data_IF_715053335127
#
_entry.id   IF_715053335127
#
_cell.length_a   1.000
_cell.length_b   1.000
_cell.length_c   1.000
_cell.angle_alpha   90.00
_cell.angle_beta   90.00
_cell.angle_gamma   90.00
#
_symmetry.space_group_name_H-M   'P 1'
#
loop_
_entity.id
_entity.type
_entity.pdbx_description
1 polymer ?
#
# COMPACT_ATOMS: atom_id res chain seq x y z
N UNK A 1 -16.86 3.41 12.72
CA UNK A 1 -15.69 3.29 13.88
C UNK A 1 -14.51 4.19 12.88
N UNK A 2 -13.91 4.89 13.95
CA UNK A 2 -12.81 5.76 13.50
C UNK A 2 -11.68 4.78 13.69
N UNK A 3 -10.53 5.50 12.68
CA UNK A 3 -9.58 4.95 12.42
C UNK A 3 -8.49 5.96 13.62
N UNK A 4 -7.96 5.29 14.57
CA UNK A 4 -7.11 6.30 15.64
C UNK A 4 -5.83 5.52 15.61
N UNK A 5 -4.91 6.30 16.05
CA UNK A 5 -3.34 6.54 16.19
C UNK A 5 -3.25 5.68 17.55
N UNK A 6 -4.24 4.97 18.30
CA UNK A 6 -3.92 4.42 19.12
C UNK A 6 -3.84 3.01 18.91
N UNK A 7 -3.90 2.52 17.66
CA UNK A 7 -3.70 1.29 17.22
C UNK A 7 -5.11 0.36 16.98
N UNK A 8 -6.30 0.75 17.45
CA UNK A 8 -7.52 0.23 17.82
C UNK A 8 -7.91 -0.62 16.54
N UNK A 9 -7.14 -0.25 15.09
CA UNK A 9 -7.90 -0.51 14.18
C UNK A 9 -6.53 -0.81 13.14
N UNK A 10 -6.18 -1.29 12.28
CA UNK A 10 -5.16 -1.87 11.39
C UNK A 10 -5.56 -1.83 10.15
N UNK A 11 -5.32 -1.41 8.84
CA UNK A 11 -5.37 -1.51 7.77
C UNK A 11 -4.31 -2.50 6.82
N UNK A 12 -4.53 -2.68 5.41
CA UNK A 12 -4.13 -3.92 4.83
C UNK A 12 -2.96 -2.83 3.65
N UNK A 13 -1.88 -3.66 3.72
CA UNK A 13 -0.84 -3.26 2.95
C UNK A 13 -0.58 -4.10 1.79
N UNK A 14 -0.40 -3.27 0.58
CA UNK A 14 -0.23 -4.67 -0.71
C UNK A 14 0.62 -3.78 -1.05
N UNK A 15 1.97 -4.66 -1.76
CA UNK A 15 2.86 -4.56 -2.86
C UNK A 15 3.62 -5.66 -3.45
N UNK A 16 4.28 -5.00 -4.29
CA UNK A 16 5.07 -5.55 -5.20
C UNK A 16 6.39 -5.55 -5.24
N UNK A 17 7.85 -6.09 -4.77
CA UNK A 17 8.88 -5.65 -4.62
C UNK A 17 10.07 -6.84 -5.02
N UNK A 18 11.20 -6.30 -5.58
CA UNK A 18 12.53 -7.37 -5.72
C UNK A 18 12.62 -8.08 -3.95
N UNK A 19 13.85 -8.88 -4.72
CA UNK A 19 14.35 -9.43 -3.38
C UNK A 19 14.88 -8.47 -2.78
N UNK A 20 15.38 -7.59 -2.39
CA UNK A 20 15.75 -6.44 -1.86
C UNK A 20 14.90 -5.44 -1.10
N UNK A 21 13.20 -5.60 -1.42
CA UNK A 21 12.19 -4.96 -1.42
C UNK A 21 12.72 -3.41 -2.06
N UNK A 22 12.40 -3.52 -2.88
CA UNK A 22 12.71 -2.45 -4.10
C UNK A 22 11.41 -2.29 -4.61
N UNK A 23 10.77 -1.14 -4.66
CA UNK A 23 9.72 -0.68 -5.44
C UNK A 23 9.50 0.18 -6.76
N UNK A 24 10.44 0.43 -6.97
CA UNK A 24 10.31 1.69 -8.01
C UNK A 24 11.85 2.44 -8.13
N UNK A 25 11.85 2.79 -9.45
CA UNK A 25 13.21 3.69 -10.10
C UNK A 25 11.93 4.55 -10.89
N UNK A 26 12.69 5.92 -11.15
CA UNK A 26 12.68 7.01 -11.82
C UNK A 26 10.58 6.83 -11.30
N UNK A 27 10.22 7.17 -11.11
CA UNK A 27 8.51 7.33 -10.68
C UNK A 27 7.63 5.93 -11.23
N UNK A 28 8.80 5.08 -11.60
CA UNK A 28 8.06 4.04 -12.25
C UNK A 28 8.17 2.67 -11.35
N UNK A 29 7.02 1.71 -11.66
CA UNK A 29 6.99 0.58 -10.71
C UNK A 29 7.71 -0.23 -11.26
N UNK A 30 8.49 -1.20 -10.19
CA UNK A 30 9.49 -1.92 -11.06
C UNK A 30 8.66 -3.39 -11.32
N UNK A 31 8.11 -3.57 -10.98
CA UNK A 31 6.83 -4.58 -11.29
C UNK A 31 5.56 -4.15 -11.88
N UNK A 32 5.38 -5.00 -13.38
CA UNK A 32 4.21 -4.93 -14.07
C UNK A 32 3.83 -6.27 -14.86
N UNK A 33 4.09 -7.39 -14.48
CA UNK A 33 3.53 -8.22 -14.50
C UNK A 33 2.62 -8.44 -14.29
N UNK A 34 2.06 -9.38 -15.85
CA UNK A 34 0.47 -9.37 -15.83
C UNK A 34 -0.19 -10.29 -14.73
N UNK A 35 0.08 -10.94 -14.05
CA UNK A 35 0.00 -11.92 -12.95
C UNK A 35 -0.46 -10.98 -11.52
N UNK A 36 0.76 -10.04 -11.69
CA UNK A 36 0.80 -9.24 -10.16
C UNK A 36 -0.37 -8.44 -10.46
N UNK A 37 -0.73 -7.58 -11.65
CA UNK A 37 -1.52 -6.54 -11.71
C UNK A 37 -3.15 -7.44 -11.77
N UNK A 38 -3.33 -8.70 -12.47
CA UNK A 38 -4.59 -9.74 -11.52
C UNK A 38 -5.01 -9.75 -10.24
N UNK A 39 -3.58 -9.72 -9.39
CA UNK A 39 -4.22 -10.21 -8.03
C UNK A 39 -3.69 -8.86 -7.44
N UNK A 40 -3.06 -7.87 -8.07
CA UNK A 40 -3.53 -7.12 -7.51
C UNK A 40 -5.28 -6.46 -7.33
N UNK A 41 -5.91 -6.65 -8.82
CA UNK A 41 -7.38 -6.13 -9.01
C UNK A 41 -8.06 -6.55 -8.13
N UNK A 42 -8.01 -7.89 -8.24
CA UNK A 42 -8.52 -8.84 -7.42
C UNK A 42 -8.69 -8.95 -5.86
N UNK A 43 -7.96 -8.06 -5.16
CA UNK A 43 -7.61 -8.35 -3.88
C UNK A 43 -7.86 -6.57 -3.95
N UNK A 44 -7.85 -5.76 -4.57
CA UNK A 44 -8.12 -4.53 -3.76
C UNK A 44 -9.57 -4.04 -4.66
N UNK A 45 -10.08 -4.37 -5.68
CA UNK A 45 -11.21 -4.02 -6.15
C UNK A 45 -12.78 -4.07 -5.01
N UNK A 46 -12.90 -2.54 -5.52
CA UNK A 46 -14.39 -2.60 -4.31
C UNK A 46 -14.14 -2.57 -2.90
N UNK A 47 -12.42 -1.92 -3.22
CA UNK A 47 -12.15 -1.78 -1.44
C UNK A 47 -11.48 0.06 -1.94
N UNK A 48 -10.69 0.21 -1.04
CA UNK A 48 -10.43 1.78 -0.60
C UNK A 48 -8.92 1.83 -0.85
N UNK A 49 -8.32 2.31 -1.92
CA UNK A 49 -6.63 2.53 -2.05
C UNK A 49 -6.30 3.51 -1.57
N UNK A 50 -4.92 3.50 -0.79
CA UNK A 50 -4.48 4.73 -0.44
C UNK A 50 -2.42 4.93 -0.83
N UNK A 51 -2.38 6.07 -1.53
CA UNK A 51 -1.51 6.32 -2.07
C UNK A 51 -0.76 7.96 -2.07
N UNK A 52 0.91 8.04 -2.61
CA UNK A 52 1.25 9.23 -3.20
C UNK A 52 1.22 9.55 -4.11
N UNK A 53 1.29 11.17 -4.43
CA UNK A 53 0.78 11.00 -6.12
C UNK A 53 1.83 10.41 -7.02
N UNK A 54 2.45 10.02 -7.12
CA UNK A 54 3.74 9.68 -8.15
C UNK A 54 3.46 7.99 -8.30
N UNK A 55 2.50 7.54 -7.18
CA UNK A 55 2.09 5.97 -7.34
C UNK A 55 0.72 6.05 -8.42
N UNK A 56 -0.37 7.02 -7.96
CA UNK A 56 -1.13 7.41 -9.03
C UNK A 56 -0.76 7.80 -10.22
N UNK A 57 0.36 8.50 -10.53
CA UNK A 57 0.60 8.90 -12.06
C UNK A 57 1.53 8.23 -13.03
N UNK A 58 1.72 6.56 -11.94
CA UNK A 58 2.69 4.98 -12.28
C UNK A 58 1.01 4.53 -13.28
N UNK A 59 -0.12 4.57 -12.69
CA UNK A 59 -1.27 3.85 -13.01
C UNK A 59 -1.67 3.86 -15.23
N UNK A 60 -2.44 3.37 -15.21
CA UNK A 60 -2.25 3.70 -16.54
C UNK A 60 -2.97 4.63 -17.13
N UNK A 61 -2.58 5.47 -17.65
CA UNK A 61 -2.83 6.49 -18.06
C UNK A 61 -3.18 7.63 -17.11
N UNK A 62 -2.14 7.50 -16.41
CA UNK A 62 -2.51 8.55 -14.65
C UNK A 62 -3.39 8.27 -14.43
N UNK A 63 -4.49 7.70 -14.14
CA UNK A 63 -5.46 7.80 -13.90
C UNK A 63 -5.78 6.82 -12.73
N UNK A 64 -6.71 7.61 -11.55
CA UNK A 64 -8.00 5.96 -10.42
C UNK A 64 -7.99 5.06 -11.50
N UNK A 65 -7.58 3.95 -10.42
CA UNK A 65 -8.12 2.74 -10.54
C UNK A 65 -9.78 2.29 -10.54
N UNK A 66 -10.17 2.40 -11.98
CA UNK A 66 -11.67 1.85 -11.22
C UNK A 66 -12.33 0.79 -10.53
N UNK A 67 -13.48 1.10 -10.11
CA UNK A 67 -14.34 0.19 -9.13
C UNK A 67 -13.66 0.31 -7.66
N UNK A 68 -12.89 1.50 -7.50
CA UNK A 68 -12.14 1.45 -5.98
C UNK A 68 -12.03 2.72 -5.38
N UNK A 69 -12.45 2.88 -4.41
CA UNK A 69 -11.82 4.44 -3.93
C UNK A 69 -10.66 4.52 -3.97
N UNK A 70 -10.14 5.61 -4.90
CA UNK A 70 -8.60 6.33 -4.66
C UNK A 70 -8.91 7.59 -3.76
N UNK A 71 -7.52 7.57 -2.93
CA UNK A 71 -7.43 8.09 -2.09
C UNK A 71 -5.85 8.85 -2.18
N UNK A 72 -5.50 10.11 -2.73
CA UNK A 72 -4.29 10.77 -2.43
C UNK A 72 -3.42 11.39 -2.03
N UNK A 73 -2.28 11.27 -1.09
CA UNK A 73 -2.14 12.50 -0.72
C UNK A 73 -0.88 13.28 -1.13
N UNK A 74 -1.16 14.44 -1.32
CA UNK A 74 -0.30 15.15 -1.75
C UNK A 74 0.18 16.56 -1.27
N UNK A 75 1.26 17.15 -1.31
CA UNK A 75 1.66 18.86 -0.97
C UNK A 75 1.26 19.56 -1.72
N UNK A 76 1.13 19.15 -3.25
CA UNK A 76 0.67 20.12 -3.98
C UNK A 76 -1.04 20.28 -3.83
N UNK A 77 -1.05 21.13 -3.68
CA UNK A 77 -2.19 22.35 -3.83
C UNK A 77 -3.32 21.71 -4.67
N UNK A 78 -2.84 22.60 -5.96
CA UNK A 78 -3.40 22.22 -6.85
C UNK A 78 -3.61 20.90 -7.77
N UNK A 79 -3.18 20.02 -6.97
CA UNK A 79 -2.94 18.72 -8.19
C UNK A 79 -4.30 18.23 -8.25
N UNK A 80 -4.29 18.01 -9.85
CA UNK A 80 -5.63 17.20 -10.32
C UNK A 80 -5.51 15.96 -9.83
N UNK A 81 -6.75 15.25 -9.57
CA UNK A 81 -6.50 13.51 -8.72
C UNK A 81 -7.03 13.08 -10.01
N UNK A 82 -8.08 13.41 -11.06
CA UNK A 82 -8.55 13.32 -12.01
C UNK A 82 -9.70 11.92 -11.51
N UNK A 83 -10.53 12.53 -10.90
CA UNK A 83 -11.26 11.67 -10.11
C UNK A 83 -10.95 10.88 -8.68
N UNK A 84 -9.88 11.20 -8.51
CA UNK A 84 -9.75 10.24 -6.80
C UNK A 84 -9.55 11.47 -5.60
N UNK A 85 -9.80 10.95 -4.57
CA UNK A 85 -10.01 11.97 -3.53
C UNK A 85 -8.17 12.58 -2.99
N UNK A 86 -8.32 13.62 -3.23
CA UNK A 86 -6.52 14.42 -2.79
C UNK A 86 -6.92 15.11 -1.45
N UNK A 87 -6.46 14.49 -0.77
CA UNK A 87 -5.82 14.89 0.37
C UNK A 87 -4.38 15.51 0.63
N UNK A 88 -3.91 16.62 1.47
CA UNK A 88 -3.11 17.27 1.40
C UNK A 88 -2.09 17.45 2.80
N UNK A 89 -2.55 16.42 3.96
CA UNK A 89 -1.79 16.46 5.09
C UNK A 89 -2.15 14.98 5.75
N UNK A 90 -1.34 14.95 6.44
CA UNK A 90 -2.13 13.18 7.08
C UNK A 90 -3.01 13.50 7.86
N UNK A 91 -3.16 14.87 8.83
CA UNK A 91 -4.51 15.10 9.42
C UNK A 91 -5.87 14.84 8.36
N UNK A 92 -5.71 15.32 7.39
CA UNK A 92 -6.87 15.32 6.04
C UNK A 92 -6.56 13.29 5.81
N UNK A 93 -5.80 13.03 5.88
CA UNK A 93 -5.61 11.67 5.41
C UNK A 93 -6.56 11.03 6.38
N UNK A 94 -6.11 11.11 7.35
CA UNK A 94 -6.72 10.06 8.78
C UNK A 94 -8.22 11.11 8.69
N UNK A 95 -8.71 11.93 8.43
CA UNK A 95 -10.13 11.79 8.35
C UNK A 95 -11.16 11.55 7.69
N UNK A 96 -10.42 11.50 6.50
CA UNK A 96 -10.90 10.83 5.22
C UNK A 96 -10.79 9.47 5.30
N UNK A 97 -10.12 9.02 6.10
CA UNK A 97 -9.96 7.52 5.93
C UNK A 97 -10.77 6.84 6.83
N UNK A 98 -11.14 7.89 8.19
CA UNK A 98 -12.35 7.59 9.29
C UNK A 98 -13.74 7.43 8.36
N UNK A 99 -13.56 7.37 7.30
CA UNK A 99 -15.01 7.09 6.52
C UNK A 99 -15.21 5.83 6.08
N UNK A 100 -13.89 4.71 6.50
CA UNK A 100 -14.18 3.72 5.68
C UNK A 100 -14.19 2.46 7.04
N UNK A 101 -14.48 1.00 6.67
CA UNK A 101 -13.74 0.37 7.04
C UNK A 101 -12.34 -0.11 7.05
N UNK A 102 -11.63 -0.42 8.01
CA UNK A 102 -10.23 -0.73 7.64
C UNK A 102 -9.66 -1.59 7.36
N UNK A 103 -10.88 -2.60 7.33
CA UNK A 103 -10.18 -3.82 6.37
C UNK A 103 -10.67 -3.44 5.00
N UNK A 104 -10.73 -2.58 4.62
CA UNK A 104 -11.38 -2.25 3.13
C UNK A 104 -10.64 -1.33 2.49
N UNK A 105 -9.59 -1.31 3.57
CA UNK A 105 -8.15 0.13 3.40
C UNK A 105 -6.79 -0.58 2.93
N UNK A 106 -6.63 -0.14 1.68
CA UNK A 106 -5.35 -0.92 1.17
C UNK A 106 -3.73 0.17 1.02
N UNK A 107 -3.03 0.11 1.84
CA UNK A 107 -1.60 0.96 1.33
C UNK A 107 -1.02 0.71 0.05
N UNK A 108 -0.62 1.48 -1.10
CA UNK A 108 -0.04 0.86 -2.20
C UNK A 108 0.93 1.68 -2.52
N UNK A 109 1.27 2.28 -1.68
CA UNK A 109 2.45 3.02 -2.00
C UNK A 109 2.38 5.02 -2.10
N UNK A 110 3.72 5.27 -2.07
CA UNK A 110 5.22 4.53 -2.36
C UNK A 110 6.03 4.34 -1.00
N UNK A 111 7.19 4.75 -1.03
CA UNK A 111 8.31 4.28 0.03
C UNK A 111 7.39 5.24 0.95
N UNK A 112 7.45 6.49 0.96
CA UNK A 112 6.80 7.43 2.44
C UNK A 112 5.37 6.95 2.88
N UNK A 113 4.72 6.76 1.88
CA UNK A 113 3.45 6.33 2.65
C UNK A 113 3.48 4.77 2.86
N UNK A 114 3.94 4.28 2.69
CA UNK A 114 4.30 2.56 3.77
C UNK A 114 5.32 2.57 4.39
N UNK A 115 5.86 3.77 4.38
CA UNK A 115 6.82 4.38 6.06
C UNK A 115 5.82 4.58 7.29
N UNK A 116 4.67 5.87 6.41
CA UNK A 116 3.79 6.64 7.38
C UNK A 116 3.34 5.71 8.15
N UNK A 117 2.42 4.63 7.09
CA UNK A 117 1.34 4.13 7.25
C UNK A 117 1.51 2.90 7.71
N UNK A 118 2.84 2.08 8.02
CA UNK A 118 2.80 0.93 8.20
C UNK A 118 2.46 0.41 9.80
N UNK A 119 2.95 1.17 10.74
CA UNK A 119 2.11 0.95 11.83
C UNK A 119 0.88 0.50 12.25
N UNK A 120 0.39 1.32 11.08
CA UNK A 120 -1.34 0.84 11.23
C UNK A 120 -1.80 -0.06 10.50
N UNK A 121 -0.88 -1.00 10.06
CA UNK A 121 -1.21 -2.18 9.25
C UNK A 121 -1.40 -3.17 9.68
N UNK A 122 -2.41 -4.73 9.63
CA UNK A 122 -1.49 -5.59 10.55
C UNK A 122 -2.09 -6.90 9.17
N UNK A 123 -1.61 -6.35 8.51
CA UNK A 123 -1.64 -6.89 7.07
C UNK A 123 -0.71 -6.87 6.47
N UNK A 124 0.22 -7.69 5.10
CA UNK A 124 0.49 -7.18 4.05
C UNK A 124 0.54 -8.31 3.06
N UNK A 125 -0.01 -8.05 2.01
CA UNK A 125 0.41 -8.88 0.71
C UNK A 125 1.18 -9.01 -0.08
N UNK A 126 2.27 -9.22 -0.38
CA UNK A 126 3.53 -9.39 -1.17
C UNK A 126 3.55 -9.92 -1.93
N UNK A 127 4.07 -9.09 -3.25
CA UNK A 127 4.45 -9.99 -4.75
C UNK A 127 5.93 -9.83 -4.58
N UNK A 128 6.68 -11.08 -4.22
CA UNK A 128 8.12 -10.92 -3.59
C UNK A 128 8.86 -11.85 -5.04
N UNK A 129 9.60 -10.85 -5.75
CA UNK A 129 10.55 -11.26 -7.07
C UNK A 129 11.86 -11.79 -6.96
N UNK A 130 11.98 -12.75 -7.44
CA UNK A 130 13.67 -13.10 -6.65
C UNK A 130 14.69 -13.14 -7.45
N UNK A 131 15.00 -11.41 -7.95
CA UNK A 131 15.64 -10.95 -8.64
C UNK A 131 15.59 -9.46 -8.07
N UNK A 132 16.92 -8.99 -8.42
CA UNK A 132 17.68 -7.61 -7.88
C UNK A 132 17.53 -6.51 -9.20
N UNK A 133 16.68 -5.32 -9.23
CA UNK A 133 16.48 -4.36 -10.07
C UNK A 133 17.35 -3.22 -9.15
N UNK A 134 17.84 -2.67 -10.15
CA UNK A 134 18.32 -1.29 -9.81
C UNK A 134 17.26 -0.50 -9.58
N UNK A 135 17.54 0.33 -8.31
CA UNK A 135 16.36 1.02 -7.83
C UNK A 135 16.99 2.38 -7.22
N UNK A 136 15.83 3.16 -6.96
CA UNK A 136 15.82 4.36 -6.33
C UNK A 136 14.71 4.36 -4.67
N UNK A 137 13.58 3.75 -4.91
CA UNK A 137 12.96 3.73 -3.47
C UNK A 137 12.07 1.76 -3.32
N UNK A 138 12.21 1.87 -2.25
CA UNK A 138 12.18 1.13 -1.48
C UNK A 138 11.08 0.84 -0.63
N UNK A 139 10.06 -0.22 -0.15
CA UNK A 139 9.23 -0.43 1.54
C UNK A 139 10.09 -0.83 1.82
N UNK A 140 9.56 -0.84 3.31
CA UNK A 140 9.92 -1.13 4.71
C UNK A 140 10.48 -2.83 4.46
N UNK A 141 11.63 -3.45 4.67
CA UNK A 141 11.93 -4.70 4.53
C UNK A 141 10.99 -5.60 5.92
N UNK A 142 9.86 -6.42 5.70
CA UNK A 142 9.38 -6.73 5.90
C UNK A 142 9.82 -8.23 7.23
N UNK A 143 10.93 -9.18 6.61
CA UNK A 143 11.68 -9.61 6.89
C UNK A 143 12.65 -9.64 8.69
N UNK A 144 12.65 -8.30 8.47
CA UNK A 144 13.43 -7.51 9.42
C UNK A 144 12.81 -6.45 10.35
N UNK A 145 11.54 -5.89 10.13
CA UNK A 145 10.89 -5.79 10.67
C UNK A 145 10.32 -6.33 12.13
N UNK A 146 10.55 -5.08 13.37
CA UNK A 146 10.00 -6.53 14.36
C UNK A 146 8.49 -6.24 14.03
N UNK A 147 8.06 -7.35 14.99
CA UNK A 147 6.33 -7.58 14.97
C UNK A 147 6.07 -8.04 13.84
N UNK A 148 6.75 -8.06 12.88
CA UNK A 148 6.27 -9.06 11.43
C UNK A 148 6.83 -10.19 10.94
N UNK A 149 5.79 -10.97 10.84
CA UNK A 149 6.40 -12.07 10.11
C UNK A 149 5.62 -12.45 8.74
N UNK A 150 6.45 -13.26 7.91
CA UNK A 150 5.51 -14.33 7.25
C UNK A 150 4.89 -15.38 7.52
N UNK A 151 3.50 -15.50 7.38
CA UNK A 151 2.49 -16.52 7.68
C UNK A 151 2.23 -17.88 6.41
N UNK A 152 1.99 -16.52 5.16
CA UNK A 152 1.22 -17.46 4.32
C UNK A 152 2.72 -17.49 2.91
N UNK A 153 2.95 -18.59 1.90
CA UNK A 153 3.40 -18.64 1.20
C UNK A 153 1.91 -18.97 0.03
N UNK A 154 1.90 -18.21 -0.69
CA UNK A 154 0.90 -18.87 -1.91
C UNK A 154 1.61 -19.80 -2.93
N UNK A 155 0.44 -20.60 -3.87
CA UNK A 155 0.55 -21.33 -4.43
C UNK A 155 1.86 -20.83 -5.54
N UNK A 156 1.80 -19.32 -5.53
CA UNK A 156 2.90 -18.85 -6.83
C UNK A 156 3.55 -18.43 -5.67
N UNK A 157 5.20 -19.14 -5.75
CA UNK A 157 6.34 -19.17 -4.68
C UNK A 157 6.91 -17.57 -4.07
N UNK A 158 5.90 -16.16 -5.21
CA UNK A 158 6.37 -15.21 -4.91
C UNK A 158 4.73 -14.35 -4.36
N UNK A 159 4.13 -14.67 -3.96
CA UNK A 159 2.82 -14.46 -3.24
C UNK A 159 3.12 -14.44 -2.01
N UNK A 160 3.23 -13.63 -1.35
CA UNK A 160 3.45 -14.33 0.28
C UNK A 160 2.11 -12.95 1.12
N UNK A 161 1.97 -13.81 2.34
CA UNK A 161 1.32 -13.13 3.14
C UNK A 161 2.09 -12.94 4.66
N UNK A 162 2.05 -11.32 4.89
CA UNK A 162 2.91 -10.97 6.34
C UNK A 162 1.49 -10.64 6.74
N UNK A 163 2.06 -10.69 8.25
CA UNK A 163 0.83 -10.08 9.92
C UNK A 163 1.67 -9.62 10.89
N UNK A 164 1.25 -8.98 10.92
CA UNK A 164 2.01 -8.35 12.25
C UNK A 164 1.35 -8.82 13.83
N UNK A 165 1.76 -8.78 14.45
CA UNK A 165 1.62 -9.04 16.37
C UNK A 165 0.99 -8.10 16.96
N UNK A 166 2.07 -6.30 16.37
CA UNK A 166 1.60 -5.38 17.03
C UNK A 166 -0.13 -5.32 16.81
N UNK A 167 -0.51 -6.27 15.94
CA UNK A 167 -2.35 -5.34 15.79
C UNK A 167 -3.15 -6.04 16.82
N UNK A 168 -2.36 -6.72 17.47
CA UNK A 168 -3.11 -7.19 18.77
C UNK A 168 -3.51 -6.27 19.60
N UNK A 169 -4.31 -5.81 19.75
CA UNK A 169 -4.66 -4.54 20.77
C UNK A 169 -4.89 -4.88 22.08
N UNK A 170 -5.11 -6.20 22.74
CA UNK A 170 -5.21 -6.66 23.48
C UNK A 170 -4.40 -6.19 24.69
N UNK A 171 -2.77 -6.11 24.13
CA UNK A 171 -1.47 -5.47 24.14
C UNK A 171 -1.63 -4.31 25.33
#
# INVERSE_FOLDING_TARGET
SRLNKNGGRKMKLIAAADKNWAIGKDGELLVRISEDMKNFSAITTGNVIVMGRKTLESFPGGKPLPNRVNIVLTHEKDYNGKGAIVVHSEEELWEELSKYDTDSIFVTGGESIYRMLLPYCDTAYITRLDYAYEADTWMPNLDKEEHWSMVEKGEERYCLLYTSDAADDSL
#
